data_IF_945232271464
#
_entry.id   IF_945232271464
#
_cell.length_a   1.000
_cell.length_b   1.000
_cell.length_c   1.000
_cell.angle_alpha   90.00
_cell.angle_beta   90.00
_cell.angle_gamma   90.00
#
_symmetry.space_group_name_H-M   'P 1'
#
loop_
_entity.id
_entity.type
_entity.pdbx_description
1 polymer ?
#
# COMPACT_ATOMS: atom_id res chain seq x y z
N UNK A 1 -18.51 6.32 42.40
CA UNK A 1 -19.60 4.89 41.72
C UNK A 1 -18.88 3.79 41.20
N UNK A 2 -19.64 2.61 42.39
CA UNK A 2 -19.31 1.52 41.69
C UNK A 2 -19.67 0.64 40.41
N UNK A 3 -18.62 0.34 39.58
CA UNK A 3 -18.98 -0.44 38.58
C UNK A 3 -18.54 -1.84 38.82
N UNK A 4 -20.12 -2.63 39.07
CA UNK A 4 -20.09 -4.42 39.17
C UNK A 4 -20.07 -4.50 37.38
N UNK A 5 -19.73 -5.57 37.46
CA UNK A 5 -19.93 -6.40 35.79
C UNK A 5 -20.77 -6.92 36.40
N UNK A 6 -21.78 -6.73 35.28
CA UNK A 6 -23.24 -7.66 35.49
C UNK A 6 -23.43 -8.36 34.44
N UNK A 7 -23.68 -9.60 34.73
CA UNK A 7 -24.12 -10.53 33.46
C UNK A 7 -25.38 -10.18 32.39
N UNK A 8 -25.24 -9.73 31.08
CA UNK A 8 -26.44 -9.07 30.34
C UNK A 8 -27.21 -10.03 30.03
N UNK A 9 -27.59 -11.13 30.33
CA UNK A 9 -28.67 -12.00 29.92
C UNK A 9 -29.23 -12.01 31.45
N UNK A 10 -28.98 -12.37 32.62
CA UNK A 10 -29.34 -12.36 33.82
C UNK A 10 -29.28 -11.65 35.32
N UNK A 11 -28.72 -10.33 35.31
CA UNK A 11 -28.42 -9.77 35.70
C UNK A 11 -27.64 -9.72 37.21
N UNK A 12 -27.01 -10.92 37.48
CA UNK A 12 -26.38 -11.24 38.49
C UNK A 12 -24.74 -11.02 38.12
N UNK A 13 -24.12 -10.53 39.31
CA UNK A 13 -22.85 -10.09 39.38
C UNK A 13 -21.98 -10.97 39.40
N UNK A 14 -21.02 -11.20 38.35
CA UNK A 14 -19.83 -11.99 38.00
C UNK A 14 -19.01 -12.06 39.68
N UNK A 15 -18.78 -13.05 39.61
CA UNK A 15 -17.87 -13.70 40.52
C UNK A 15 -16.45 -13.64 40.02
N UNK A 16 -15.57 -13.03 41.16
CA UNK A 16 -14.14 -12.81 40.44
C UNK A 16 -13.55 -11.86 39.11
N UNK A 17 -14.58 -10.95 39.00
CA UNK A 17 -14.19 -10.14 38.45
C UNK A 17 -12.98 -8.60 39.18
N UNK A 18 -12.15 -8.66 38.72
CA UNK A 18 -11.47 -7.53 39.46
C UNK A 18 -11.62 -6.33 39.31
N UNK A 19 -11.96 -5.11 40.71
CA UNK A 19 -12.16 -3.82 39.98
C UNK A 19 -11.67 -3.38 38.75
N UNK A 20 -11.67 -2.55 38.08
CA UNK A 20 -11.46 -1.98 37.05
C UNK A 20 -10.98 -0.27 37.82
N UNK A 21 -9.60 -0.19 37.91
CA UNK A 21 -9.55 1.26 38.37
C UNK A 21 -9.85 2.10 37.68
N UNK A 22 -10.90 3.19 37.34
CA UNK A 22 -10.71 4.38 36.69
C UNK A 22 -9.56 4.86 36.76
N UNK A 23 -8.70 5.49 35.51
CA UNK A 23 -7.91 6.69 35.00
C UNK A 23 -8.08 7.95 35.86
N UNK A 24 -8.05 8.23 36.69
CA UNK A 24 -7.91 9.83 37.23
C UNK A 24 -7.62 10.56 35.84
N UNK A 25 -8.29 11.25 35.12
CA UNK A 25 -8.16 12.28 34.04
C UNK A 25 -7.66 13.74 35.24
N UNK A 26 -6.27 13.82 35.08
CA UNK A 26 -6.03 15.33 36.45
C UNK A 26 -6.03 16.47 35.46
N UNK A 27 -6.70 17.33 36.01
CA UNK A 27 -7.00 18.91 35.52
C UNK A 27 -6.13 19.49 35.52
N UNK A 28 -5.35 19.99 35.10
CA UNK A 28 -4.70 21.77 34.73
C UNK A 28 -3.88 21.78 35.79
N UNK A 29 -2.66 22.78 35.97
CA UNK A 29 -3.13 24.28 35.72
C UNK A 29 -2.19 24.81 34.78
N UNK A 30 -2.33 26.14 34.00
CA UNK A 30 -1.65 27.39 33.56
C UNK A 30 -0.34 27.63 33.60
N UNK A 31 0.34 27.99 32.86
CA UNK A 31 1.59 28.51 32.31
C UNK A 31 2.03 29.55 31.41
N UNK A 32 1.08 30.66 31.29
CA UNK A 32 1.55 31.80 30.28
C UNK A 32 2.66 32.29 31.17
N UNK A 33 3.59 32.61 29.87
CA UNK A 33 5.30 32.73 29.75
C UNK A 33 5.37 33.81 28.56
N UNK A 34 5.43 34.63 28.75
CA UNK A 34 6.01 35.64 27.55
C UNK A 34 7.03 35.37 26.53
N UNK A 35 6.33 35.98 25.38
CA UNK A 35 7.17 36.28 23.56
C UNK A 35 8.55 37.27 24.24
N UNK A 36 9.73 36.41 23.97
CA UNK A 36 10.55 37.11 23.99
C UNK A 36 10.76 37.94 22.32
N UNK A 37 11.06 38.97 22.45
CA UNK A 37 11.46 39.85 21.48
C UNK A 37 12.45 39.39 20.41
N UNK A 38 12.73 39.63 19.07
CA UNK A 38 13.76 39.53 18.55
C UNK A 38 14.85 40.60 18.33
N UNK A 39 16.07 40.03 18.62
CA UNK A 39 17.12 40.43 18.50
C UNK A 39 17.77 41.06 17.29
N UNK A 40 17.96 41.77 16.78
CA UNK A 40 18.49 42.14 15.69
C UNK A 40 19.47 41.88 15.71
N UNK A 41 20.64 41.36 14.64
CA UNK A 41 21.76 40.94 14.51
C UNK A 41 22.14 41.25 12.95
N UNK A 42 23.12 42.14 12.20
CA UNK A 42 23.43 42.56 10.98
C UNK A 42 24.01 41.22 10.31
N UNK A 43 23.37 41.25 8.55
CA UNK A 43 24.45 40.47 7.82
C UNK A 43 24.54 42.08 6.44
N UNK A 44 25.73 42.45 5.98
CA UNK A 44 25.71 43.12 5.11
C UNK A 44 24.46 42.94 3.64
N UNK A 45 24.06 44.03 3.06
CA UNK A 45 23.67 43.59 1.73
C UNK A 45 24.82 43.32 0.59
N UNK A 46 23.91 42.06 -0.09
CA UNK A 46 24.00 41.82 -1.34
C UNK A 46 23.74 42.76 -2.43
N UNK A 47 24.45 43.20 -3.10
CA UNK A 47 23.89 44.19 -4.46
C UNK A 47 22.95 42.93 -5.62
N UNK A 48 21.76 43.37 -5.46
CA UNK A 48 20.19 42.56 -6.63
C UNK A 48 19.35 43.34 -6.48
N UNK A 49 19.21 43.96 -8.33
CA UNK A 49 18.36 44.50 -8.48
C UNK A 49 16.96 44.68 -7.69
N UNK A 50 16.01 45.55 -7.41
CA UNK A 50 14.82 45.94 -7.69
C UNK A 50 13.79 45.88 -8.35
N UNK A 51 13.10 45.05 -8.79
CA UNK A 51 11.47 45.22 -9.29
C UNK A 51 10.41 44.79 -8.27
N UNK A 52 9.94 46.05 -7.48
CA UNK A 52 8.93 45.66 -6.42
C UNK A 52 7.70 45.92 -7.44
N UNK A 53 6.56 44.95 -7.46
CA UNK A 53 5.54 44.68 -8.04
C UNK A 53 4.89 44.86 -6.88
N UNK A 54 4.09 46.15 -6.15
CA UNK A 54 2.86 46.12 -5.60
C UNK A 54 2.04 45.24 -6.69
N UNK A 55 1.28 44.13 -6.03
CA UNK A 55 -0.50 44.26 -6.69
C UNK A 55 -1.05 44.11 -5.85
N UNK A 56 -2.24 45.34 -6.17
CA UNK A 56 -3.12 45.83 -5.85
C UNK A 56 -4.03 44.98 -6.41
N UNK A 57 -4.84 43.92 -5.22
CA UNK A 57 -5.88 43.55 -5.63
C UNK A 57 -7.01 44.50 -5.11
N UNK A 58 -7.51 44.67 -6.91
CA UNK A 58 -8.80 44.99 -6.75
C UNK A 58 -9.93 44.10 -7.00
N UNK A 59 -10.46 43.99 -6.10
CA UNK A 59 -11.62 43.43 -5.96
C UNK A 59 -12.78 44.16 -6.52
N UNK A 60 -13.40 43.48 -7.69
CA UNK A 60 -14.38 43.88 -8.19
C UNK A 60 -15.50 43.35 -7.82
N UNK A 61 -16.47 43.62 -6.72
CA UNK A 61 -17.09 43.21 -6.22
C UNK A 61 -18.85 43.15 -7.47
N UNK A 62 -19.15 42.00 -8.17
CA UNK A 62 -20.04 42.19 -8.89
C UNK A 62 -21.14 41.76 -8.04
N UNK A 63 -22.56 42.51 -8.05
CA UNK A 63 -23.50 42.19 -7.62
C UNK A 63 -24.20 41.24 -7.76
N UNK A 64 -24.71 40.36 -7.18
CA UNK A 64 -25.62 39.17 -7.76
C UNK A 64 -26.74 39.73 -7.74
N UNK A 65 -27.09 39.87 -9.38
CA UNK A 65 -29.21 39.84 -9.28
C UNK A 65 -29.86 39.39 -8.53
N UNK A 66 -30.89 39.80 -7.81
CA UNK A 66 -31.73 39.30 -7.26
C UNK A 66 -33.14 38.55 -8.24
N UNK A 67 -32.22 36.72 -7.67
CA UNK A 67 -33.24 35.89 -8.46
C UNK A 67 -34.71 35.26 -6.94
N UNK A 68 -36.03 35.56 -7.00
CA UNK A 68 -36.52 35.01 -6.09
C UNK A 68 -36.74 33.61 -5.88
N UNK A 69 -36.97 32.87 -4.96
CA UNK A 69 -37.32 31.88 -4.23
C UNK A 69 -38.37 31.47 -4.87
N UNK A 70 -38.22 30.59 -5.85
CA UNK A 70 -40.26 30.10 -5.40
C UNK A 70 -40.41 29.05 -4.46
N UNK A 71 -41.11 29.34 -3.72
CA UNK A 71 -42.09 28.31 -2.91
C UNK A 71 -42.92 27.14 -3.45
N UNK A 72 -42.11 25.86 -3.37
CA UNK A 72 -42.55 24.86 -3.79
C UNK A 72 -41.79 23.69 -3.73
N UNK A 73 -42.46 23.00 -2.94
CA UNK A 73 -41.98 21.41 -2.42
C UNK A 73 -41.14 21.21 -1.76
N UNK A 74 -41.20 21.45 -0.16
CA UNK A 74 -40.37 20.69 1.12
C UNK A 74 -41.55 19.72 1.06
N UNK A 75 -41.45 18.70 1.09
CA UNK A 75 -41.92 16.85 1.80
C UNK A 75 -41.76 16.40 0.52
N UNK A 76 -40.81 15.31 1.33
CA UNK A 76 -40.51 14.09 1.21
C UNK A 76 -38.79 13.47 1.20
N UNK A 77 -38.08 13.78 1.53
CA UNK A 77 -36.69 13.18 0.92
C UNK A 77 -35.81 12.97 2.12
N UNK A 78 -36.54 12.17 3.36
CA UNK A 78 -36.17 11.49 4.21
C UNK A 78 -36.58 9.53 4.93
N UNK A 79 -36.45 8.85 3.70
CA UNK A 79 -36.53 7.74 4.26
C UNK A 79 -35.68 6.70 3.77
N UNK A 80 -34.51 6.99 4.38
CA UNK A 80 -33.65 5.76 4.31
C UNK A 80 -34.12 4.46 5.09
N UNK A 81 -34.49 3.62 3.82
CA UNK A 81 -34.68 2.18 4.59
C UNK A 81 -34.06 1.67 5.42
N UNK A 82 -33.75 1.59 6.26
CA UNK A 82 -32.76 0.91 7.58
C UNK A 82 -33.78 -0.61 7.13
N UNK A 83 -33.81 -1.60 6.31
CA UNK A 83 -33.96 -2.84 6.22
C UNK A 83 -34.01 -3.26 7.45
N UNK A 84 -35.25 -3.29 8.40
CA UNK A 84 -34.61 -4.32 9.95
C UNK A 84 -34.45 -5.41 9.42
N UNK A 85 -33.48 -6.61 9.58
CA UNK A 85 -33.44 -7.55 9.48
C UNK A 85 -34.24 -8.36 10.36
N UNK A 86 -35.58 -9.26 10.33
CA UNK A 86 -35.78 -10.16 11.29
C UNK A 86 -34.89 -10.97 11.55
N UNK A 87 -34.74 -11.04 13.19
CA UNK A 87 -34.02 -12.23 13.52
C UNK A 87 -34.50 -13.35 13.19
N UNK A 88 -33.38 -14.06 12.12
CA UNK A 88 -33.58 -15.04 11.59
C UNK A 88 -32.70 -16.44 12.88
N UNK A 89 -33.61 -16.90 13.40
CA UNK A 89 -33.42 -18.26 14.44
C UNK A 89 -32.22 -18.37 13.41
N UNK A 90 -31.64 -19.34 14.99
CA UNK A 90 -30.23 -19.81 15.29
C UNK A 90 -30.18 -20.96 14.33
N UNK A 91 -29.33 -21.14 13.55
CA UNK A 91 -29.52 -22.40 12.38
C UNK A 91 -29.07 -23.18 13.20
N UNK A 92 -29.91 -24.31 13.57
CA UNK A 92 -29.25 -25.66 14.25
C UNK A 92 -28.13 -26.15 13.80
N UNK A 93 -26.89 -26.11 14.52
CA UNK A 93 -25.86 -26.33 14.93
C UNK A 93 -25.88 -28.00 14.70
N UNK A 94 -25.75 -29.01 13.64
CA UNK A 94 -26.05 -30.33 13.51
C UNK A 94 -24.23 -30.43 14.14
N UNK A 95 -24.15 -31.33 14.79
CA UNK A 95 -22.48 -31.81 15.46
C UNK A 95 -22.40 -32.42 14.13
N UNK A 96 -21.45 -31.65 13.68
CA UNK A 96 -20.46 -32.99 12.79
C UNK A 96 -20.10 -33.98 12.86
N UNK A 97 -20.44 -34.73 13.49
CA UNK A 97 -19.72 -36.51 13.87
C UNK A 97 -18.78 -36.78 12.51
N UNK A 98 -17.64 -36.20 12.79
CA UNK A 98 -16.23 -36.68 11.61
C UNK A 98 -16.57 -38.19 11.83
N UNK A 99 -17.10 -38.40 11.06
CA UNK A 99 -16.77 -39.92 10.56
C UNK A 99 -15.90 -40.70 10.23
N UNK A 100 -14.97 -41.09 11.36
CA UNK A 100 -13.59 -41.89 11.12
C UNK A 100 -13.60 -42.73 10.37
N UNK A 101 -13.43 -42.78 9.02
CA UNK A 101 -13.64 -44.13 8.15
C UNK A 101 -11.98 -44.61 8.39
N UNK A 102 -12.24 -45.57 9.21
CA UNK A 102 -11.07 -46.32 9.79
C UNK A 102 -10.70 -47.48 8.05
N UNK A 103 -9.33 -46.95 7.86
CA UNK A 103 -8.38 -47.07 6.23
C UNK A 103 -8.42 -48.58 6.68
N UNK A 104 -9.29 -49.66 6.46
CA UNK A 104 -9.27 -50.89 6.05
C UNK A 104 -9.30 -51.49 4.41
N UNK A 105 -9.79 -50.54 3.50
CA UNK A 105 -9.99 -51.18 2.52
C UNK A 105 -9.27 -50.97 1.79
N UNK A 106 -7.63 -50.43 1.49
CA UNK A 106 -6.39 -50.67 0.77
C UNK A 106 -5.58 -51.61 0.87
N UNK A 107 -6.11 -51.90 2.13
CA UNK A 107 -4.82 -53.27 2.33
C UNK A 107 -5.56 -54.28 2.20
N UNK A 108 -6.60 -55.05 1.52
CA UNK A 108 -7.33 -55.94 1.40
C UNK A 108 -7.21 -55.55 -0.46
N UNK A 109 -7.15 -54.93 -1.03
CA UNK A 109 -7.16 -54.74 -2.50
C UNK A 109 -5.51 -55.16 -2.90
N UNK A 110 -4.38 -54.89 -2.58
CA UNK A 110 -3.02 -55.44 -2.61
C UNK A 110 -2.60 -56.75 -2.19
N UNK A 111 -3.40 -57.51 -1.29
CA UNK A 111 -4.08 -58.87 -1.27
C UNK A 111 -3.90 -60.12 -2.68
N UNK A 112 -5.25 -59.30 -3.31
CA UNK A 112 -5.98 -60.28 -4.35
C UNK A 112 -4.93 -59.74 -5.99
N UNK A 113 -4.15 -59.17 -6.00
CA UNK A 113 -3.21 -59.45 -7.33
C UNK A 113 -1.57 -59.82 -6.93
N UNK A 114 -1.54 -60.37 -6.23
CA UNK A 114 -0.45 -61.34 -6.23
C UNK A 114 -0.36 -62.71 -6.57
N UNK A 115 -0.22 -62.60 -7.80
CA UNK A 115 -0.34 -63.71 -8.87
C UNK A 115 1.06 -64.33 -9.54
N UNK A 116 1.30 -65.26 -9.11
CA UNK A 116 2.06 -65.88 -9.91
C UNK A 116 3.17 -66.08 -11.13
N UNK A 117 4.53 -65.42 -11.30
CA UNK A 117 5.39 -66.24 -11.97
C UNK A 117 6.99 -66.55 -11.75
N UNK A 118 7.06 -67.77 -12.04
CA UNK A 118 8.63 -67.95 -11.23
C UNK A 118 9.66 -67.69 -12.55
N UNK A 119 10.82 -67.66 -11.83
CA UNK A 119 12.19 -67.65 -12.38
C UNK A 119 12.93 -66.81 -13.45
N UNK A 120 13.45 -66.21 -12.88
CA UNK A 120 14.92 -65.46 -13.74
C UNK A 120 15.65 -65.04 -12.14
N UNK A 121 17.09 -65.65 -12.11
CA UNK A 121 18.14 -65.09 -11.47
C UNK A 121 19.26 -63.50 -11.74
N UNK A 122 19.80 -63.34 -10.71
CA UNK A 122 20.51 -62.25 -10.47
C UNK A 122 20.18 -60.58 -11.27
N UNK A 123 20.01 -60.23 -9.86
CA UNK A 123 20.89 -58.85 -9.55
C UNK A 123 20.27 -58.38 -8.13
N UNK A 124 21.44 -58.31 -7.03
CA UNK A 124 20.80 -57.98 -6.31
C UNK A 124 20.82 -56.72 -5.63
N UNK A 125 20.40 -55.91 -5.90
CA UNK A 125 19.87 -54.53 -5.80
C UNK A 125 19.93 -54.77 -4.49
N UNK A 126 20.24 -53.77 -3.27
CA UNK A 126 19.97 -53.44 -2.08
C UNK A 126 18.78 -52.58 -2.11
N UNK A 127 17.96 -53.21 -1.51
CA UNK A 127 16.41 -52.12 -1.57
C UNK A 127 16.52 -51.59 -0.54
N UNK A 128 16.72 -50.29 -0.36
CA UNK A 128 16.62 -49.14 0.79
C UNK A 128 15.38 -48.92 0.63
N UNK A 129 15.10 -49.72 2.21
CA UNK A 129 14.58 -49.64 3.45
C UNK A 129 13.85 -47.95 3.09
N UNK A 130 12.98 -47.72 2.79
CA UNK A 130 12.23 -46.17 2.67
C UNK A 130 11.45 -46.48 4.60
N UNK A 131 12.13 -45.73 5.02
CA UNK A 131 11.42 -46.02 6.64
C UNK A 131 10.01 -45.29 6.48
N UNK A 132 9.50 -46.38 6.93
CA UNK A 132 8.28 -45.87 7.16
C UNK A 132 7.29 -44.78 8.03
N UNK A 133 7.43 -43.89 7.52
CA UNK A 133 7.23 -42.40 7.98
C UNK A 133 5.90 -42.30 8.35
N UNK A 134 5.11 -43.34 9.93
CA UNK A 134 4.36 -43.38 10.63
C UNK A 134 4.99 -42.07 11.72
N UNK A 135 5.40 -41.06 11.32
CA UNK A 135 5.09 -39.88 12.33
C UNK A 135 3.92 -39.73 12.72
N UNK A 136 2.80 -40.29 13.53
CA UNK A 136 2.16 -39.64 14.63
C UNK A 136 2.35 -38.48 14.77
N UNK A 137 1.94 -36.95 14.58
CA UNK A 137 2.39 -36.06 15.50
C UNK A 137 3.01 -36.19 16.46
N UNK A 138 3.64 -36.20 17.58
CA UNK A 138 3.70 -35.91 19.04
C UNK A 138 2.60 -35.03 18.97
N UNK A 139 1.53 -35.47 20.12
CA UNK A 139 0.28 -34.39 20.18
C UNK A 139 1.14 -33.39 21.39
N UNK A 140 1.29 -32.54 20.67
CA UNK A 140 2.24 -31.50 21.91
C UNK A 140 0.75 -30.87 22.52
N UNK A 141 1.11 -30.77 23.57
CA UNK A 141 0.14 -30.12 24.50
C UNK A 141 0.57 -28.96 24.49
N UNK A 142 -0.98 -28.35 23.83
CA UNK A 142 -0.86 -26.46 23.67
C UNK A 142 -0.99 -26.07 25.17
N UNK A 143 0.67 -25.33 25.54
CA UNK A 143 -0.19 -24.50 27.11
C UNK A 143 -1.00 -23.59 26.78
N UNK A 144 -1.86 -23.77 27.96
CA UNK A 144 -3.18 -22.58 28.30
C UNK A 144 -2.70 -21.22 27.92
N UNK A 145 -2.50 -20.83 26.72
CA UNK A 145 -2.38 -19.65 26.51
C UNK A 145 -3.83 -18.80 26.82
N UNK A 146 -4.07 -17.82 27.56
CA UNK A 146 -5.36 -17.18 27.03
C UNK A 146 -6.14 -17.39 26.11
N UNK A 147 -7.64 -17.22 26.26
CA UNK A 147 -8.42 -18.18 25.19
C UNK A 147 -8.39 -17.27 24.50
N UNK A 148 -7.72 -17.06 23.20
CA UNK A 148 -7.88 -17.15 21.69
C UNK A 148 -8.93 -17.05 21.23
N UNK A 149 -10.44 -16.14 21.23
CA UNK A 149 -11.32 -16.13 20.72
C UNK A 149 -11.06 -16.79 18.92
N UNK A 150 -12.39 -17.88 18.56
CA UNK A 150 -12.32 -18.81 17.65
C UNK A 150 -12.05 -17.33 16.51
N UNK A 151 -13.46 -16.34 16.37
CA UNK A 151 -12.62 -15.27 15.71
C UNK A 151 -11.41 -15.15 15.05
N UNK A 152 -10.41 -14.92 16.11
CA UNK A 152 -9.43 -14.76 16.18
C UNK A 152 -7.92 -15.70 15.47
N UNK A 153 -8.44 -16.85 15.53
CA UNK A 153 -8.10 -18.15 14.87
C UNK A 153 -8.30 -18.18 13.46
N UNK A 154 -9.72 -17.77 12.93
CA UNK A 154 -9.83 -18.19 11.96
C UNK A 154 -9.62 -16.80 11.45
N UNK A 155 -9.10 -15.55 11.73
CA UNK A 155 -9.11 -14.41 11.14
C UNK A 155 -7.50 -14.81 10.87
N UNK A 156 -6.57 -15.41 11.41
CA UNK A 156 -5.08 -15.66 11.15
C UNK A 156 -5.38 -16.80 10.51
N UNK A 157 -5.86 -17.82 10.45
CA UNK A 157 -5.79 -19.10 8.93
C UNK A 157 -6.29 -18.41 7.67
N UNK A 158 -7.29 -17.56 7.71
CA UNK A 158 -7.78 -16.79 6.46
C UNK A 158 -6.85 -16.00 5.76
N UNK A 159 -5.74 -15.75 6.43
CA UNK A 159 -4.31 -14.69 5.75
C UNK A 159 -4.09 -15.60 4.70
N UNK A 160 -3.91 -15.07 3.48
CA UNK A 160 -3.22 -16.07 2.33
C UNK A 160 -1.49 -16.39 2.37
N UNK A 161 -1.04 -17.45 2.51
CA UNK A 161 0.17 -17.45 2.90
C UNK A 161 1.06 -16.73 1.34
N UNK A 162 0.30 -16.24 0.41
CA UNK A 162 1.18 -15.45 -0.60
C UNK A 162 0.42 -14.37 -1.19
N UNK A 163 0.02 -13.55 -0.67
CA UNK A 163 -1.05 -12.72 -0.89
C UNK A 163 -0.23 -11.57 -2.28
N UNK A 164 -1.63 -11.50 -3.17
CA UNK A 164 -1.51 -11.32 -4.45
C UNK A 164 -0.36 -11.68 -5.02
N UNK A 165 0.35 -12.30 -4.95
CA UNK A 165 1.18 -13.47 -6.17
C UNK A 165 0.45 -13.62 -7.13
N UNK A 166 -0.62 -14.31 -7.55
CA UNK A 166 -1.24 -13.80 -9.18
C UNK A 166 -1.34 -12.39 -9.79
N UNK A 167 -1.93 -11.24 -8.47
CA UNK A 167 -2.40 -10.25 -9.26
C UNK A 167 -0.95 -9.29 -9.79
N UNK A 168 0.05 -9.56 -9.26
CA UNK A 168 1.25 -8.72 -9.39
C UNK A 168 1.94 -9.36 -10.28
N UNK A 169 2.19 -10.60 -11.15
CA UNK A 169 2.41 -11.13 -12.30
C UNK A 169 1.81 -10.57 -13.50
N UNK A 170 0.05 -10.85 -13.09
CA UNK A 170 -0.23 -9.95 -13.99
C UNK A 170 -0.03 -8.10 -14.53
N UNK A 171 -0.43 -7.77 -13.16
CA UNK A 171 -0.18 -6.38 -13.63
C UNK A 171 1.74 -6.08 -13.24
N UNK A 172 2.44 -6.51 -13.49
CA UNK A 172 3.39 -6.57 -14.02
C UNK A 172 3.99 -6.67 -15.18
N UNK A 173 3.46 -8.03 -15.60
CA UNK A 173 3.47 -7.82 -17.48
C UNK A 173 2.91 -6.87 -18.13
N UNK A 174 1.16 -6.77 -17.64
CA UNK A 174 0.91 -5.87 -18.28
C UNK A 174 1.31 -4.21 -18.31
N UNK A 175 1.71 -4.11 -17.36
CA UNK A 175 2.46 -2.32 -17.17
C UNK A 175 3.72 -2.73 -18.19
N UNK A 176 4.40 -3.63 -17.91
CA UNK A 176 5.78 -3.83 -18.12
C UNK A 176 5.72 -3.45 -20.31
N UNK A 177 4.73 -4.49 -21.03
CA UNK A 177 3.98 -4.24 -21.95
C UNK A 177 3.63 -3.00 -22.61
N UNK A 178 2.60 -2.33 -21.30
CA UNK A 178 2.18 -0.77 -21.65
C UNK A 178 3.80 -0.27 -22.19
N UNK A 179 4.21 -0.16 -20.61
CA UNK A 179 5.52 0.65 -20.84
C UNK A 179 6.43 0.29 -21.74
N UNK A 180 6.14 -0.67 -22.65
CA UNK A 180 7.82 -1.21 -23.98
C UNK A 180 6.85 -0.38 -24.95
N UNK A 181 5.59 -0.63 -25.05
CA UNK A 181 5.22 -0.24 -26.47
C UNK A 181 4.99 1.74 -26.14
N UNK A 182 4.88 2.29 -24.99
CA UNK A 182 5.60 3.35 -25.30
C UNK A 182 6.35 4.08 -25.43
N UNK A 183 7.34 3.33 -24.59
CA UNK A 183 8.75 3.84 -24.78
C UNK A 183 9.41 3.68 -26.44
N UNK A 184 8.66 2.81 -26.64
CA UNK A 184 9.34 2.51 -28.21
C UNK A 184 8.73 3.50 -29.75
N UNK A 185 7.82 3.62 -29.21
CA UNK A 185 6.78 4.61 -29.87
C UNK A 185 7.40 6.45 -29.62
N UNK A 186 7.77 6.52 -28.33
CA UNK A 186 8.44 7.79 -27.77
C UNK A 186 10.50 8.08 -28.07
N UNK A 187 10.06 6.89 -28.36
CA UNK A 187 11.65 7.06 -27.63
C UNK A 187 13.28 7.02 -29.06
N UNK A 188 12.31 6.44 -30.13
CA UNK A 188 13.16 5.98 -31.44
C UNK A 188 14.01 4.77 -31.07
N UNK A 189 15.19 5.04 -32.28
CA UNK A 189 16.64 4.31 -31.71
C UNK A 189 17.58 4.81 -31.20
N UNK A 190 17.02 5.56 -29.94
CA UNK A 190 18.25 5.91 -29.23
C UNK A 190 18.75 4.79 -28.02
N UNK A 191 19.91 4.89 -28.05
CA UNK A 191 20.33 3.86 -26.74
C UNK A 191 19.49 3.72 -25.24
N UNK A 192 19.06 4.83 -24.77
CA UNK A 192 18.16 5.08 -23.82
C UNK A 192 17.07 4.38 -23.88
N UNK A 193 16.59 4.47 -24.94
CA UNK A 193 15.07 3.55 -25.63
C UNK A 193 15.24 2.55 -25.48
N UNK A 194 16.17 1.63 -25.81
CA UNK A 194 16.80 0.44 -25.49
C UNK A 194 17.01 0.11 -24.13
N UNK A 195 17.61 0.60 -23.67
CA UNK A 195 17.83 0.79 -21.69
C UNK A 195 16.57 0.51 -20.93
N UNK A 196 15.68 1.29 -21.70
CA UNK A 196 14.39 1.27 -21.16
C UNK A 196 13.37 -0.13 -21.20
N UNK A 197 13.94 -0.30 -22.63
CA UNK A 197 12.92 -1.48 -23.45
C UNK A 197 13.67 -2.42 -22.32
N UNK A 198 15.11 -3.14 -21.95
CA UNK A 198 15.49 -3.39 -21.49
C UNK A 198 14.90 -4.03 -20.14
N UNK A 199 14.81 -2.67 -19.51
CA UNK A 199 14.42 -2.76 -17.88
C UNK A 199 12.58 -3.61 -18.14
N UNK A 200 12.04 -2.49 -19.04
CA UNK A 200 11.01 -3.24 -19.22
C UNK A 200 10.48 -4.87 -19.18
N UNK A 201 11.35 -5.12 -20.30
CA UNK A 201 11.51 -7.01 -20.06
C UNK A 201 11.68 -7.58 -19.11
N UNK A 202 13.33 -6.86 -18.54
CA UNK A 202 13.35 -7.61 -17.58
C UNK A 202 12.24 -7.83 -16.02
N UNK A 203 11.67 -6.98 -16.05
CA UNK A 203 10.24 -7.03 -14.91
C UNK A 203 9.56 -7.30 -15.46
N UNK A 204 8.89 -8.07 -16.79
CA UNK A 204 7.85 -8.77 -17.50
C UNK A 204 8.54 -10.02 -17.22
N UNK A 205 10.01 -10.85 -17.75
CA UNK A 205 10.84 -11.68 -17.57
C UNK A 205 10.49 -12.50 -16.01
N UNK A 206 10.77 -11.23 -15.12
CA UNK A 206 11.25 -11.79 -14.01
C UNK A 206 9.49 -12.06 -13.12
N UNK A 207 8.36 -11.48 -13.65
CA UNK A 207 7.25 -11.55 -13.57
C UNK A 207 6.92 -12.56 -13.19
N UNK A 208 7.21 -13.35 -14.65
CA UNK A 208 6.86 -14.85 -15.53
C UNK A 208 7.58 -15.90 -14.77
N UNK A 209 9.15 -15.97 -14.82
CA UNK A 209 9.92 -16.90 -13.49
C UNK A 209 9.34 -17.49 -12.80
N UNK A 210 9.44 -18.78 -13.11
CA UNK A 210 9.18 -19.63 -11.85
C UNK A 210 10.41 -19.44 -10.69
N UNK A 211 9.82 -18.20 -9.83
CA UNK A 211 10.63 -17.95 -8.74
C UNK A 211 10.11 -18.35 -7.17
N UNK A 212 10.46 -18.20 -5.59
CA UNK A 212 10.36 -17.91 -4.55
C UNK A 212 9.86 -16.62 -4.70
N UNK A 213 8.46 -16.42 -4.06
CA UNK A 213 7.66 -15.29 -3.64
C UNK A 213 8.31 -14.39 -3.03
N UNK A 214 9.58 -14.60 -2.43
CA UNK A 214 10.49 -13.28 -1.52
C UNK A 214 11.46 -12.96 -3.32
N UNK A 215 12.09 -14.15 -3.57
CA UNK A 215 13.07 -13.67 -4.48
C UNK A 215 12.67 -12.72 -5.60
N UNK A 216 10.84 -13.25 -6.15
CA UNK A 216 10.32 -12.42 -6.99
C UNK A 216 10.36 -10.93 -6.85
N UNK A 217 9.97 -10.74 -5.51
CA UNK A 217 9.40 -9.36 -4.86
C UNK A 217 10.83 -8.59 -4.59
N UNK A 218 11.97 -9.06 -3.95
CA UNK A 218 13.03 -8.62 -3.77
C UNK A 218 13.37 -8.27 -5.71
N UNK A 219 13.65 -8.93 -6.53
CA UNK A 219 14.34 -9.05 -7.84
C UNK A 219 13.31 -7.65 -8.46
N UNK A 220 12.14 -7.35 -8.08
CA UNK A 220 11.02 -6.35 -8.88
C UNK A 220 11.21 -5.25 -8.28
N UNK A 221 11.76 -5.19 -6.72
CA UNK A 221 12.00 -3.94 -6.26
C UNK A 221 13.11 -3.13 -6.54
N UNK A 222 14.59 -3.99 -6.52
CA UNK A 222 15.63 -3.94 -7.50
C UNK A 222 15.65 -3.59 -9.15
N UNK A 223 14.91 -4.17 -9.39
CA UNK A 223 14.71 -3.28 -11.13
C UNK A 223 13.80 -2.19 -11.17
N UNK A 224 12.92 -2.49 -10.31
CA UNK A 224 12.10 -1.03 -10.32
C UNK A 224 12.77 -0.03 -9.87
N UNK A 225 13.49 -0.26 -8.63
CA UNK A 225 14.65 0.88 -8.51
C UNK A 225 15.17 1.61 -9.29
N UNK A 226 15.92 0.43 -10.13
CA UNK A 226 17.10 0.58 -11.05
C UNK A 226 16.64 1.79 -12.32
N UNK A 227 15.12 0.98 -12.30
CA UNK A 227 14.49 1.85 -13.66
C UNK A 227 13.94 3.68 -13.52
N UNK A 228 13.92 3.39 -11.53
CA UNK A 228 12.83 4.92 -11.18
C UNK A 228 14.39 5.69 -10.96
N UNK A 229 15.67 5.17 -10.88
CA UNK A 229 16.91 5.44 -11.06
C UNK A 229 17.13 6.14 -12.27
N UNK A 230 17.10 5.59 -13.60
CA UNK A 230 17.54 5.88 -14.57
C UNK A 230 16.68 7.35 -14.83
N UNK A 231 15.33 6.83 -14.78
CA UNK A 231 14.44 8.51 -15.25
C UNK A 231 14.46 9.37 -14.07
N UNK A 232 15.09 9.65 -12.90
CA UNK A 232 15.68 10.37 -12.27
C UNK A 232 16.94 11.15 -12.52
N UNK A 233 18.00 10.11 -13.07
CA UNK A 233 18.94 10.62 -13.96
C UNK A 233 18.68 11.63 -14.85
N UNK A 234 17.81 10.97 -15.76
CA UNK A 234 17.72 12.30 -17.36
C UNK A 234 16.81 13.44 -16.63
N UNK A 235 16.01 13.31 -15.60
CA UNK A 235 15.66 14.55 -15.03
C UNK A 235 16.73 15.44 -14.82
N UNK A 236 17.56 15.09 -14.02
CA UNK A 236 18.68 15.74 -13.00
C UNK A 236 19.36 16.13 -14.70
N UNK A 237 19.70 15.31 -15.75
CA UNK A 237 20.60 15.80 -16.84
C UNK A 237 19.88 17.13 -17.24
N UNK A 238 18.64 17.20 -17.45
CA UNK A 238 18.09 18.37 -17.98
C UNK A 238 17.51 19.27 -17.08
N UNK A 239 18.14 19.58 -15.83
CA UNK A 239 18.02 20.29 -15.09
C UNK A 239 16.73 20.58 -14.56
N UNK A 240 15.64 19.50 -14.56
CA UNK A 240 14.89 19.20 -13.86
C UNK A 240 14.71 19.02 -12.65
N UNK A 241 13.55 19.77 -11.79
CA UNK A 241 13.63 19.93 -10.33
C UNK A 241 13.98 18.51 -9.47
N UNK A 242 14.93 18.00 -8.58
CA UNK A 242 15.04 16.99 -7.51
C UNK A 242 14.14 16.29 -7.10
N UNK A 243 13.01 16.92 -7.00
CA UNK A 243 11.70 16.59 -6.31
C UNK A 243 11.21 15.30 -6.78
N UNK A 244 11.62 15.03 -8.33
CA UNK A 244 10.78 14.26 -8.83
C UNK A 244 11.66 12.31 -7.93
N UNK A 245 12.45 13.14 -7.47
CA UNK A 245 13.42 11.59 -6.41
C UNK A 245 12.20 11.35 -5.25
N UNK A 246 12.36 12.38 -4.19
CA UNK A 246 11.36 12.51 -3.13
C UNK A 246 10.58 12.33 -3.59
N UNK A 247 9.43 11.91 -4.52
CA UNK A 247 8.34 11.82 -4.34
C UNK A 247 8.05 10.09 -4.90
N UNK A 248 9.30 9.65 -6.23
CA UNK A 248 9.22 8.46 -6.37
C UNK A 248 9.63 7.29 -5.28
N UNK A 249 10.27 7.64 -4.35
CA UNK A 249 11.02 7.05 -3.03
C UNK A 249 9.57 7.24 -2.10
N UNK A 250 9.17 8.21 -1.75
CA UNK A 250 8.05 8.81 -1.01
C UNK A 250 6.59 7.71 -1.34
N UNK A 251 6.47 7.35 -2.66
CA UNK A 251 5.41 7.08 -3.13
C UNK A 251 5.73 5.46 -3.12
N UNK A 252 6.92 5.10 -3.57
CA UNK A 252 7.35 3.78 -3.36
C UNK A 252 7.08 2.91 -2.30
N UNK A 253 7.81 3.55 -0.80
CA UNK A 253 7.58 3.25 0.47
C UNK A 253 6.05 3.22 0.98
N UNK A 254 5.27 4.88 1.20
CA UNK A 254 3.81 4.29 1.65
C UNK A 254 2.97 4.01 0.86
N UNK A 255 3.00 3.42 -0.82
CA UNK A 255 2.33 2.32 -1.08
C UNK A 255 2.51 1.30 -0.99
N UNK A 256 4.29 0.75 -0.29
CA UNK A 256 4.89 -0.90 0.12
C UNK A 256 4.19 -0.96 1.59
N UNK A 257 4.26 0.61 2.40
CA UNK A 257 3.89 0.11 3.66
C UNK A 257 2.23 0.33 4.21
N UNK A 258 1.35 0.46 3.47
CA UNK A 258 0.28 0.85 3.46
C UNK A 258 -0.83 -0.64 2.98
N UNK A 259 0.11 -1.70 1.69
CA UNK A 259 -0.61 -2.72 1.47
C UNK A 259 -0.12 -3.41 2.40
N UNK A 260 1.46 -3.67 2.91
CA UNK A 260 1.78 -4.26 4.25
C UNK A 260 1.00 -4.08 5.38
N UNK A 261 0.35 -2.93 5.99
CA UNK A 261 -0.73 -2.38 6.65
C UNK A 261 -1.59 -3.59 6.52
N UNK A 262 -2.25 -3.52 4.98
CA UNK A 262 -3.81 -4.04 5.03
C UNK A 262 -3.31 -5.54 5.13
N UNK A 263 -2.12 -6.11 4.87
CA UNK A 263 -1.82 -8.16 5.34
C UNK A 263 -1.77 -7.67 7.01
N UNK A 264 -1.29 -6.99 7.77
CA UNK A 264 -0.34 -7.07 8.88
C UNK A 264 -0.88 -5.66 10.06
N UNK A 265 -1.49 -5.51 10.14
CA UNK A 265 -2.62 -4.42 11.00
C UNK A 265 -2.27 -4.72 12.24
N UNK A 266 -1.86 -5.19 13.01
CA UNK A 266 -1.55 -5.36 14.52
C UNK A 266 0.27 -5.30 14.45
N UNK A 267 0.74 -5.48 13.18
CA UNK A 267 2.56 -5.31 13.12
C UNK A 267 3.04 -4.04 13.62
N UNK A 268 3.58 -3.85 14.66
CA UNK A 268 4.19 -2.46 14.62
C UNK A 268 4.76 -2.01 13.76
N UNK A 269 5.93 -3.04 13.08
CA UNK A 269 6.70 -2.53 12.13
C UNK A 269 5.80 -1.75 11.00
N UNK A 270 4.02 -2.12 10.63
CA UNK A 270 3.78 -1.84 9.79
C UNK A 270 2.91 -0.38 9.68
N UNK A 271 2.42 0.25 11.19
CA UNK A 271 2.91 1.79 11.66
C UNK A 271 3.39 2.66 11.33
N UNK A 272 4.88 2.06 11.60
CA UNK A 272 6.39 2.45 11.72
C UNK A 272 6.76 3.01 9.82
N UNK A 273 6.38 1.82 9.11
CA UNK A 273 6.32 2.32 7.69
C UNK A 273 5.61 3.07 7.19
N UNK A 274 4.81 2.74 7.39
CA UNK A 274 3.51 3.86 6.91
C UNK A 274 3.61 5.51 7.41
N UNK A 275 4.41 5.64 8.92
CA UNK A 275 4.41 6.89 9.12
C UNK A 275 5.79 7.30 8.30
N UNK A 276 6.81 6.34 7.95
CA UNK A 276 7.92 7.13 7.51
C UNK A 276 7.45 7.36 5.77
N UNK A 277 6.49 6.67 5.36
CA UNK A 277 6.46 6.69 4.08
C UNK A 277 5.30 8.71 4.20
N UNK A 278 4.47 8.58 4.86
CA UNK A 278 3.61 9.73 5.31
C UNK A 278 4.75 10.81 5.68
N UNK A 279 5.93 10.90 6.47
CA UNK A 279 6.63 11.88 6.46
C UNK A 279 7.62 11.97 5.37
N UNK A 280 7.94 11.37 4.41
CA UNK A 280 8.37 11.36 2.96
C UNK A 280 7.46 12.22 2.12
N UNK A 281 6.59 11.83 2.30
CA UNK A 281 5.44 13.07 1.11
C UNK A 281 5.21 13.72 1.70
N UNK A 282 5.34 14.15 2.84
CA UNK A 282 4.86 14.99 3.38
C UNK A 282 6.05 16.18 3.37
N UNK A 283 7.32 15.84 3.92
CA UNK A 283 8.64 16.42 3.24
C UNK A 283 8.41 17.06 1.75
N UNK A 284 8.46 15.65 0.92
CA UNK A 284 7.98 16.33 -0.67
C UNK A 284 7.53 17.29 -0.61
N UNK A 285 5.95 17.18 0.14
CA UNK A 285 5.18 18.50 -0.28
C UNK A 285 5.32 19.87 -0.01
N UNK A 286 6.34 19.72 1.41
CA UNK A 286 6.77 21.42 1.77
C UNK A 286 7.65 21.54 0.86
N UNK A 287 8.55 20.88 0.37
CA UNK A 287 9.87 21.30 -0.41
C UNK A 287 9.50 21.87 -1.89
N UNK A 288 8.37 20.89 -2.39
CA UNK A 288 7.65 21.38 -3.85
C UNK A 288 6.95 22.47 -3.84
N UNK A 289 6.59 23.16 -2.69
CA UNK A 289 6.01 24.69 -2.63
C UNK A 289 4.83 24.02 -3.12
N UNK A 290 4.25 22.75 -2.50
CA UNK A 290 2.38 22.44 -3.02
C UNK A 290 1.38 23.24 -2.28
N UNK A 291 1.59 23.90 -1.54
CA UNK A 291 0.67 25.11 -0.45
C UNK A 291 0.54 26.32 -1.73
N UNK A 292 1.63 26.83 -2.45
CA UNK A 292 1.67 28.10 -2.94
C UNK A 292 1.46 27.77 -4.21
N UNK A 293 1.45 26.60 -4.97
CA UNK A 293 1.40 26.47 -6.20
C UNK A 293 -0.51 26.32 -6.70
N UNK A 294 -1.37 26.54 -5.53
CA UNK A 294 -3.11 27.10 -5.49
C UNK A 294 -3.42 28.05 -6.07
N UNK A 295 -2.08 29.21 -5.50
CA UNK A 295 -2.04 30.46 -6.09
C UNK A 295 -2.42 31.39 -7.05
N UNK A 296 -1.44 30.29 -7.88
CA UNK A 296 -0.71 30.44 -9.36
C UNK A 296 -1.67 30.08 -10.72
N UNK A 297 -2.79 29.70 -10.39
CA UNK A 297 -4.08 29.01 -11.52
C UNK A 297 -4.01 29.84 -12.49
N UNK A 298 -3.06 30.12 -13.83
CA UNK A 298 -3.33 30.48 -14.81
C UNK A 298 -4.93 29.03 -15.55
N UNK A 299 -5.21 30.34 -16.54
CA UNK A 299 -6.43 29.57 -17.12
C UNK A 299 -6.52 28.26 -18.32
N UNK A 300 -5.37 27.41 -18.15
CA UNK A 300 -4.94 26.61 -18.36
C UNK A 300 -4.45 25.74 -18.39
N UNK A 301 -4.13 24.14 -18.49
CA UNK A 301 -4.39 23.14 -17.78
C UNK A 301 -3.01 22.91 -17.28
N UNK A 302 -1.86 22.90 -18.40
CA UNK A 302 -0.26 22.97 -17.76
C UNK A 302 -0.06 23.45 -16.29
N UNK A 303 -1.07 24.36 -16.17
CA UNK A 303 -0.71 25.43 -14.34
C UNK A 303 -1.36 24.49 -13.62
N UNK A 304 -2.60 24.17 -13.97
CA UNK A 304 -3.35 23.50 -12.80
C UNK A 304 -3.13 22.42 -12.23
N UNK A 305 -3.09 21.12 -13.64
CA UNK A 305 -3.46 19.83 -13.70
C UNK A 305 -2.04 19.60 -13.10
N UNK A 306 -0.84 19.77 -12.76
CA UNK A 306 0.21 19.63 -11.30
C UNK A 306 0.18 20.09 -10.78
N UNK A 307 -0.91 21.28 -10.12
CA UNK A 307 -0.96 21.62 -8.68
C UNK A 307 -2.12 20.69 -8.02
N UNK A 308 -3.16 20.22 -8.66
CA UNK A 308 -4.51 19.92 -8.20
C UNK A 308 -3.05 18.38 -8.25
N UNK A 309 -2.28 17.57 -8.91
CA UNK A 309 -1.98 16.23 -8.45
C UNK A 309 -1.44 16.48 -7.20
N UNK A 310 -0.64 17.44 -6.78
CA UNK A 310 0.53 17.87 -5.81
C UNK A 310 -0.95 17.99 -4.26
N UNK A 311 -1.96 18.39 -4.67
CA UNK A 311 -2.64 18.74 -3.31
C UNK A 311 -3.48 17.19 -3.16
N UNK A 312 -3.62 16.51 -4.17
CA UNK A 312 -3.99 14.91 -4.14
C UNK A 312 -3.23 14.06 -3.37
N UNK A 313 -2.12 14.32 -3.87
CA UNK A 313 -1.23 13.68 -2.81
C UNK A 313 -1.26 14.02 -1.58
N UNK A 314 -1.21 15.52 -1.13
CA UNK A 314 -0.93 16.53 -0.03
C UNK A 314 -2.54 15.49 0.48
N UNK A 315 -3.83 15.29 0.41
CA UNK A 315 -4.77 14.60 0.92
C UNK A 315 -4.32 13.19 1.10
N UNK A 316 -4.30 12.74 -0.02
CA UNK A 316 -3.85 11.11 0.73
C UNK A 316 -2.80 10.65 1.13
N UNK A 317 -1.74 11.75 1.52
CA UNK A 317 -0.80 11.33 2.71
C UNK A 317 -1.46 11.86 3.75
N UNK A 318 -2.59 12.52 4.22
CA UNK A 318 -3.72 13.00 5.19
C UNK A 318 -4.40 11.70 5.83
N UNK A 319 -5.12 11.50 4.40
CA UNK A 319 -5.71 10.65 4.57
C UNK A 319 -5.68 8.78 4.54
N UNK A 320 -3.59 8.65 4.49
CA UNK A 320 -3.05 7.68 4.70
C UNK A 320 -2.66 7.75 6.35
N UNK A 321 -2.76 8.72 7.21
CA UNK A 321 -2.79 8.80 8.34
C UNK A 321 -4.05 7.94 9.35
N UNK A 322 -5.26 8.49 8.43
CA UNK A 322 -6.51 7.32 9.06
C UNK A 322 -6.17 5.93 9.24
N UNK A 323 -5.06 5.44 8.59
CA UNK A 323 -4.47 4.29 8.59
C UNK A 323 -4.63 3.56 10.06
N UNK A 324 -4.09 4.79 10.84
CA UNK A 324 -3.50 4.81 12.70
C UNK A 324 -4.58 4.34 12.83
N UNK A 325 -5.73 4.73 12.88
CA UNK A 325 -6.70 4.97 13.92
C UNK A 325 -7.37 3.82 14.56
N UNK A 326 -7.16 2.79 13.92
CA UNK A 326 -7.56 1.41 14.70
C UNK A 326 -7.07 0.27 13.83
N UNK A 327 -6.71 -0.61 14.52
CA UNK A 327 -6.87 -2.02 14.29
C UNK A 327 -8.24 -2.56 13.59
N UNK A 328 -8.82 -2.15 13.72
CA UNK A 328 -10.71 -2.44 13.30
C UNK A 328 -10.91 -1.54 11.43
N UNK A 329 -9.89 -0.94 11.07
CA UNK A 329 -10.46 -0.16 10.06
C UNK A 329 -9.72 -0.80 8.78
N UNK A 330 -11.28 -2.09 8.33
CA UNK A 330 -10.61 -2.98 7.49
C UNK A 330 -10.71 -1.79 5.77
N UNK A 331 -10.78 -1.04 5.59
CA UNK A 331 -11.48 -0.23 4.30
C UNK A 331 -10.24 0.01 3.83
N UNK A 332 -9.40 1.44 4.20
CA UNK A 332 -8.58 1.91 3.04
C UNK A 332 -7.36 1.81 2.56
N UNK A 333 -6.60 1.26 3.52
CA UNK A 333 -5.18 0.88 3.12
C UNK A 333 -5.20 0.39 2.10
N UNK A 334 -5.49 -0.84 1.23
CA UNK A 334 -5.36 -1.21 -0.18
C UNK A 334 -5.74 -0.50 -1.29
N UNK A 335 -7.03 0.63 -0.93
CA UNK A 335 -7.89 1.57 -1.71
C UNK A 335 -6.31 2.56 -1.69
N UNK A 336 -5.94 3.29 -0.66
CA UNK A 336 -5.36 4.44 -0.33
C UNK A 336 -3.79 3.69 -1.30
N UNK A 337 -3.41 2.84 -1.20
CA UNK A 337 -2.11 2.66 -1.85
C UNK A 337 -2.28 2.41 -3.49
N UNK A 338 -3.40 2.15 -3.96
CA UNK A 338 -4.16 1.33 -5.06
C UNK A 338 -3.82 3.18 -5.49
N UNK A 339 -4.73 3.97 -5.25
CA UNK A 339 -5.35 5.45 -5.67
C UNK A 339 -3.68 6.74 -5.60
N UNK A 340 -2.48 6.03 -4.64
CA UNK A 340 -1.33 6.51 -4.57
C UNK A 340 -0.25 6.21 -5.76
N UNK A 341 -0.37 5.00 -5.89
CA UNK A 341 -0.01 4.44 -7.88
C UNK A 341 -0.62 5.03 -8.56
N UNK A 342 -2.00 4.99 -8.95
CA UNK A 342 -2.57 5.30 -10.45
C UNK A 342 -2.00 7.23 -10.16
N UNK A 343 -2.56 7.42 -9.00
CA UNK A 343 -2.16 9.29 -9.13
C UNK A 343 -0.74 9.66 -9.38
N UNK A 344 0.30 8.71 -8.97
CA UNK A 344 1.74 8.87 -9.61
C UNK A 344 1.81 8.80 -10.99
N UNK A 345 1.21 7.88 -11.70
CA UNK A 345 0.78 7.22 -12.73
C UNK A 345 0.46 8.55 -13.65
N UNK A 346 -0.41 8.79 -13.44
CA UNK A 346 -1.71 10.27 -13.71
C UNK A 346 -0.67 11.57 -13.78
N UNK A 347 0.16 11.95 -12.51
CA UNK A 347 1.31 13.03 -12.55
C UNK A 347 2.23 12.63 -13.29
N UNK A 348 3.51 11.84 -13.58
CA UNK A 348 4.04 11.72 -14.50
C UNK A 348 3.79 11.40 -16.03
N UNK A 349 2.36 11.15 -16.43
CA UNK A 349 1.91 11.21 -17.65
C UNK A 349 0.91 13.00 -17.92
N UNK A 350 1.20 13.81 -16.96
CA UNK A 350 0.65 14.73 -17.21
C UNK A 350 1.87 15.79 -17.42
N UNK A 351 3.04 15.60 -16.72
CA UNK A 351 4.46 16.36 -17.21
C UNK A 351 5.20 16.06 -18.50
N UNK A 352 4.45 14.70 -18.44
CA UNK A 352 4.81 14.05 -20.14
C UNK A 352 4.10 15.03 -21.34
N UNK A 353 2.83 14.83 -20.76
CA UNK A 353 2.10 15.38 -21.78
C UNK A 353 2.03 17.15 -21.88
N UNK A 354 2.66 17.96 -21.14
CA UNK A 354 2.82 18.96 -20.42
C UNK A 354 4.07 19.28 -21.82
N UNK A 355 4.94 18.11 -21.68
CA UNK A 355 6.39 18.33 -22.75
C UNK A 355 5.85 18.25 -24.02
N UNK A 356 4.93 16.95 -24.10
CA UNK A 356 4.84 16.97 -25.84
C UNK A 356 3.36 17.69 -26.50
N UNK A 357 2.49 18.59 -25.46
CA UNK A 357 1.75 19.53 -25.99
C UNK A 357 2.17 21.09 -25.86
N UNK A 358 3.00 21.90 -25.74
CA UNK A 358 3.14 23.05 -25.20
C UNK A 358 2.31 24.01 -25.83
N UNK A 359 1.20 24.66 -24.79
CA UNK A 359 0.49 25.77 -25.52
C UNK A 359 0.97 26.87 -26.11
N UNK A 360 2.20 27.37 -25.63
CA UNK A 360 2.72 28.63 -26.09
C UNK A 360 3.23 28.79 -27.34
N UNK A 361 3.48 27.36 -28.47
CA UNK A 361 4.08 27.02 -29.22
C UNK A 361 5.39 26.84 -29.51
N UNK A 362 5.85 26.74 -28.16
CA UNK A 362 7.08 26.49 -27.75
C UNK A 362 7.46 24.98 -28.62
N UNK A 363 8.80 24.96 -29.08
CA UNK A 363 9.29 23.77 -29.44
C UNK A 363 9.50 22.96 -28.29
N UNK A 364 8.57 21.61 -28.43
CA UNK A 364 8.91 20.70 -27.47
C UNK A 364 10.24 20.82 -26.77
N UNK A 365 10.32 20.47 -25.18
CA UNK A 365 11.99 20.91 -24.68
C UNK A 365 12.33 19.38 -24.51
N UNK A 366 11.53 18.35 -23.91
CA UNK A 366 12.38 17.11 -24.04
C UNK A 366 12.32 16.41 -25.16
N UNK A 367 13.38 15.04 -25.10
CA UNK A 367 13.54 14.71 -26.17
C UNK A 367 12.68 13.66 -26.17
N UNK A 368 12.36 12.60 -27.25
CA UNK A 368 11.75 11.48 -26.83
C UNK A 368 12.16 10.17 -25.79
N UNK A 369 13.40 10.16 -26.56
CA UNK A 369 14.11 9.07 -24.92
C UNK A 369 14.50 9.40 -24.02
N UNK A 370 14.10 10.85 -23.52
CA UNK A 370 13.86 11.24 -22.08
C UNK A 370 12.02 10.94 -21.86
N UNK A 371 11.67 11.34 -22.32
CA UNK A 371 9.85 10.52 -22.04
C UNK A 371 9.92 9.24 -22.04
N UNK A 372 10.47 8.21 -23.24
CA UNK A 372 10.97 6.66 -23.02
C UNK A 372 11.39 6.76 -21.20
N UNK A 373 12.28 7.40 -20.72
CA UNK A 373 12.93 6.68 -19.48
C UNK A 373 11.89 7.42 -18.55
N UNK A 374 11.12 8.59 -18.70
CA UNK A 374 10.30 8.94 -17.63
C UNK A 374 8.91 7.46 -17.22
N UNK A 375 8.62 7.55 -18.54
CA UNK A 375 7.46 6.38 -18.80
C UNK A 375 7.89 4.90 -18.04
N UNK A 376 8.91 4.46 -18.10
CA UNK A 376 9.76 3.40 -17.52
C UNK A 376 10.36 3.45 -16.25
N UNK A 377 10.27 4.83 -15.74
CA UNK A 377 10.62 5.11 -14.18
C UNK A 377 9.09 5.29 -13.43
N UNK A 378 8.08 5.66 -14.48
CA UNK A 378 6.75 5.48 -13.91
C UNK A 378 6.15 3.89 -13.08
N UNK A 379 6.64 3.35 -14.56
CA UNK A 379 6.36 1.68 -14.46
C UNK A 379 7.15 1.00 -12.96
N UNK A 380 8.59 1.05 -13.17
CA UNK A 380 9.43 0.90 -12.38
C UNK A 380 9.24 1.21 -10.83
N UNK A 381 7.97 2.68 -10.39
CA UNK A 381 8.24 3.16 -9.40
C UNK A 381 6.54 2.28 -8.59
N UNK A 382 5.62 2.26 -9.66
CA UNK A 382 4.62 1.28 -9.25
C UNK A 382 4.76 -0.18 -8.55
N UNK A 383 5.61 -0.93 -9.57
CA UNK A 383 6.00 -2.31 -9.58
C UNK A 383 6.97 -2.49 -8.72
N UNK A 384 7.71 -1.25 -7.90
CA UNK A 384 8.65 -1.57 -6.72
C UNK A 384 8.09 -1.09 -5.40
N UNK A 385 6.35 -0.21 -5.27
CA UNK A 385 5.91 -0.13 -4.82
C UNK A 385 4.45 -1.13 -4.24
N UNK A 386 4.29 -1.86 -5.37
CA UNK A 386 3.75 -3.31 -5.18
C UNK A 386 4.80 -4.57 -4.59
N UNK A 387 5.77 -4.49 -5.03
CA UNK A 387 6.85 -5.47 -4.86
C UNK A 387 7.45 -5.37 -3.51
N UNK A 388 7.65 -4.06 -2.99
CA UNK A 388 7.84 -3.76 -1.77
C UNK A 388 7.36 -4.45 -0.23
N UNK A 389 5.77 -4.21 -0.74
CA UNK A 389 4.71 -4.89 0.04
C UNK A 389 4.76 -6.86 0.73
N UNK A 390 5.77 -6.87 -0.93
CA UNK A 390 5.95 -8.37 -0.22
C UNK A 390 7.00 -9.08 0.54
N UNK A 391 7.80 -7.92 -0.09
CA UNK A 391 9.30 -7.75 0.98
C UNK A 391 8.93 -7.35 2.10
N UNK A 392 7.96 -6.77 2.64
CA UNK A 392 7.77 -6.47 4.27
C UNK A 392 6.77 -7.38 4.54
N UNK A 393 6.16 -8.32 3.85
CA UNK A 393 5.79 -9.28 4.32
C UNK A 393 6.26 -10.85 4.58
N UNK A 394 7.32 -11.08 3.88
CA UNK A 394 8.83 -11.92 4.17
C UNK A 394 9.62 -11.33 5.17
N UNK A 395 10.01 -10.34 5.18
CA UNK A 395 10.99 -9.95 6.55
C UNK A 395 10.07 -9.91 7.65
N UNK A 396 8.75 -9.67 8.01
CA UNK A 396 7.99 -9.33 8.85
C UNK A 396 8.09 -11.33 9.42
N UNK A 397 7.56 -12.20 8.46
CA UNK A 397 7.38 -13.65 8.33
C UNK A 397 8.78 -14.20 9.02
N UNK A 398 9.97 -14.01 8.73
CA UNK A 398 10.89 -14.61 8.77
C UNK A 398 11.10 -13.94 10.32
N UNK A 399 11.27 -12.61 10.70
CA UNK A 399 11.28 -12.14 12.24
C UNK A 399 10.10 -12.71 13.45
N UNK A 400 9.27 -12.88 13.05
CA UNK A 400 8.25 -13.25 13.86
C UNK A 400 8.73 -15.08 14.20
N UNK A 401 9.03 -16.27 12.98
CA UNK A 401 9.69 -17.48 13.11
C UNK A 401 11.01 -17.08 14.46
N UNK A 402 11.59 -16.94 14.09
CA UNK A 402 13.23 -16.54 14.78
C UNK A 402 12.63 -16.00 16.02
N UNK A 403 11.80 -15.28 16.64
CA UNK A 403 11.49 -14.91 17.72
C UNK A 403 10.73 -16.18 18.70
N UNK A 404 10.21 -17.23 17.89
CA UNK A 404 9.17 -18.63 18.59
C UNK A 404 10.54 -19.15 19.05
N UNK A 405 11.45 -19.28 18.19
CA UNK A 405 12.55 -20.23 18.61
C UNK A 405 13.42 -20.10 19.50
N UNK A 406 13.40 -18.78 19.89
CA UNK A 406 14.22 -18.38 20.99
C UNK A 406 13.86 -18.14 22.44
N UNK A 407 12.02 -18.24 22.32
CA UNK A 407 11.54 -18.64 23.49
C UNK A 407 10.32 -19.96 23.58
#
# INVERSE_FOLDING_TARGET
>A
MRTDAFCGTCGEPVPGAKPVVPIARELRPSGVLAAPQPRGSAFPPSAGTATSARAMAVVALSDPADAKPSDADLTDVHRTGVRERELSEPAPVLPLHRRKEDSLSEQELRAVTGGATPEGPLAEQPRLSVPDRDTSLPQMQVPPGPPILASDLLREQMRPSSPGSKALRVVAVALSAIGLVAAALVGGIHPLTFVSAALLIMMATLALTPMSYRARAISLVLVGAVATGVALWQQAVHDLEPEGIILAGATILLSGALLFRAYYRGARLSRFSVALGVTALGAWFVVSGGHESLVMLEGHWQSWAPAITQMVFGLLALLSLMAFMDSSTRGGAHVWAGALLVLYAIYVGVLVAGEVWPLSGQAPSLEGPTIAALLTGAVGTVLAGLALAQVFVAAYQTASKRAKASG
#
